data_IF_720392437799
#
_entry.id   IF_720392437799
#
_cell.length_a   1.000
_cell.length_b   1.000
_cell.length_c   1.000
_cell.angle_alpha   90.00
_cell.angle_beta   90.00
_cell.angle_gamma   90.00
#
_symmetry.space_group_name_H-M   'P 1'
#
loop_
_entity.id
_entity.type
_entity.pdbx_description
1 polymer ?
#
# COMPACT_ATOMS: atom_id res chain seq x y z
N UNK A 1 2.04 12.74 30.11
CA UNK A 1 1.74 11.85 28.96
C UNK A 1 2.46 11.82 27.94
N UNK A 2 3.13 12.09 28.04
CA UNK A 2 4.10 13.18 27.36
C UNK A 2 4.39 11.93 26.96
N UNK A 3 4.64 10.75 27.33
CA UNK A 3 4.92 9.94 26.56
C UNK A 3 4.02 9.56 25.57
N UNK A 4 3.21 9.51 25.77
CA UNK A 4 2.76 8.97 25.10
C UNK A 4 2.78 8.81 23.25
N UNK A 5 2.06 10.08 23.52
CA UNK A 5 1.56 9.78 22.17
C UNK A 5 2.27 9.77 21.28
N UNK A 6 3.15 9.57 20.77
CA UNK A 6 4.25 9.45 20.06
C UNK A 6 4.56 8.27 19.52
N UNK A 7 4.78 7.39 20.21
CA UNK A 7 5.05 6.10 20.67
C UNK A 7 4.12 5.30 20.02
N UNK A 8 2.72 5.75 20.66
CA UNK A 8 1.44 5.09 20.40
C UNK A 8 1.13 5.14 18.99
N UNK A 9 1.11 6.32 18.92
CA UNK A 9 0.52 6.88 17.49
C UNK A 9 1.57 6.17 16.00
N UNK A 10 2.36 6.18 16.05
CA UNK A 10 3.57 5.56 15.47
C UNK A 10 3.47 4.02 14.89
N UNK A 11 2.76 3.52 16.25
CA UNK A 11 2.70 1.51 16.53
C UNK A 11 1.55 2.05 15.64
N UNK A 12 0.48 2.47 16.10
CA UNK A 12 -0.98 1.95 15.32
C UNK A 12 -0.54 2.53 14.00
N UNK A 13 0.14 3.23 13.40
CA UNK A 13 0.39 3.53 11.75
C UNK A 13 1.16 2.76 11.54
N UNK A 14 1.99 2.40 12.13
CA UNK A 14 2.79 1.34 11.61
C UNK A 14 2.22 -0.01 11.33
N UNK A 15 1.42 -0.07 12.15
CA UNK A 15 0.64 -1.55 12.35
C UNK A 15 -0.11 -1.77 10.85
N UNK A 16 -1.44 -0.50 10.96
CA UNK A 16 -2.41 0.04 9.33
C UNK A 16 -0.79 -0.40 7.98
N UNK A 17 -0.24 0.42 8.36
CA UNK A 17 0.64 0.14 7.08
C UNK A 17 0.92 -1.37 6.12
N UNK A 18 1.70 -2.18 7.41
CA UNK A 18 1.83 -3.47 7.23
C UNK A 18 0.14 -4.13 6.77
N UNK A 19 -0.68 -4.01 7.11
CA UNK A 19 -1.82 -4.59 6.75
C UNK A 19 -2.43 -3.76 5.80
N UNK A 20 -2.32 -2.87 5.29
CA UNK A 20 -2.59 -2.11 4.11
C UNK A 20 -1.84 -2.38 2.96
N UNK A 21 -0.40 -2.74 3.29
CA UNK A 21 0.85 -3.50 2.69
C UNK A 21 0.46 -4.81 2.32
N UNK A 22 -0.27 -5.73 3.17
CA UNK A 22 -0.68 -7.00 2.70
C UNK A 22 -1.68 -7.49 2.05
N UNK A 23 -2.54 -6.28 1.95
CA UNK A 23 -3.73 -6.44 1.39
C UNK A 23 -3.27 -6.14 -0.04
N UNK A 24 -2.59 -4.79 -0.73
CA UNK A 24 -2.32 -4.61 -2.02
C UNK A 24 -1.72 -5.91 -2.15
N UNK A 25 -0.75 -6.65 -1.38
CA UNK A 25 0.10 -7.15 -2.46
C UNK A 25 -0.79 -8.88 -2.37
N UNK A 26 -2.04 -8.75 -2.21
CA UNK A 26 -2.90 -9.84 -1.67
C UNK A 26 -3.73 -9.74 -3.55
N UNK A 27 -3.96 -8.33 -3.71
CA UNK A 27 -4.66 -7.98 -4.90
C UNK A 27 -3.70 -8.27 -6.39
N UNK A 28 -2.36 -7.89 -5.61
CA UNK A 28 -1.42 -7.52 -6.78
C UNK A 28 -0.76 -8.92 -7.06
N UNK A 29 -1.21 -10.26 -6.54
CA UNK A 29 -0.84 -11.40 -6.17
C UNK A 29 -1.76 -12.41 -7.63
N UNK A 30 -2.78 -11.52 -7.39
CA UNK A 30 -4.55 -11.98 -7.68
C UNK A 30 -3.80 -12.44 -9.88
N UNK A 31 -2.81 -11.48 -10.43
CA UNK A 31 -2.33 -11.16 -11.67
C UNK A 31 -1.21 -11.78 -11.83
N UNK A 32 -1.87 -12.63 -12.58
CA UNK A 32 -0.83 -13.68 -13.17
C UNK A 32 0.76 -12.81 -13.48
N UNK A 33 0.70 -11.99 -14.40
CA UNK A 33 2.05 -11.51 -15.11
C UNK A 33 2.64 -10.85 -13.58
N UNK A 34 1.94 -10.37 -12.81
CA UNK A 34 2.68 -9.66 -11.85
C UNK A 34 3.24 -11.23 -10.64
N UNK A 35 2.94 -11.96 -10.49
CA UNK A 35 2.84 -12.64 -9.47
C UNK A 35 4.22 -13.67 -9.96
N UNK A 36 3.89 -13.56 -11.07
CA UNK A 36 5.31 -14.56 -12.13
C UNK A 36 6.77 -13.66 -11.78
N UNK A 37 6.73 -12.75 -11.69
CA UNK A 37 7.75 -11.78 -11.18
C UNK A 37 8.74 -11.46 -9.69
N UNK A 38 9.59 -11.48 -10.16
CA UNK A 38 10.22 -10.64 -8.50
C UNK A 38 10.24 -8.69 -8.83
N UNK A 39 9.70 -8.33 -7.78
CA UNK A 39 9.83 -6.74 -7.87
C UNK A 39 9.93 -6.31 -6.20
N UNK A 40 10.41 -5.16 -6.16
CA UNK A 40 10.06 -4.36 -5.48
C UNK A 40 9.96 -2.82 -5.91
N UNK A 41 8.82 -1.88 -4.99
CA UNK A 41 8.05 -1.09 -5.67
C UNK A 41 7.89 -0.18 -4.25
N UNK A 42 7.43 1.17 -4.58
CA UNK A 42 7.05 2.14 -3.51
C UNK A 42 6.07 2.52 -4.74
N UNK A 43 4.83 2.45 -3.37
CA UNK A 43 3.41 3.27 -3.82
C UNK A 43 3.06 4.21 -2.58
N UNK A 44 2.41 5.05 -3.33
CA UNK A 44 1.95 6.14 -2.13
C UNK A 44 0.21 5.85 -1.94
N UNK A 45 -0.04 5.81 -0.98
CA UNK A 45 -1.67 5.71 -0.77
C UNK A 45 -2.67 6.55 -0.12
N UNK A 46 -3.54 7.22 -0.50
CA UNK A 46 -4.54 8.11 0.11
C UNK A 46 -5.66 7.90 0.12
N UNK A 47 -6.19 7.38 1.29
CA UNK A 47 -7.71 6.83 2.10
C UNK A 47 -8.47 7.69 3.08
N UNK A 48 -10.03 7.50 2.32
CA UNK A 48 -10.13 8.46 3.51
C UNK A 48 -10.71 7.66 4.53
N UNK A 49 -11.51 8.20 5.47
CA UNK A 49 -11.69 7.47 7.12
C UNK A 49 -12.59 6.45 6.79
N UNK A 50 -13.41 6.22 5.89
CA UNK A 50 -13.70 4.35 5.81
C UNK A 50 -13.21 4.03 5.45
N UNK A 51 -11.82 4.05 4.95
CA UNK A 51 -11.04 2.90 4.26
C UNK A 51 -10.94 2.83 2.58
N UNK A 52 -12.10 3.87 1.72
CA UNK A 52 -12.12 4.15 0.56
C UNK A 52 -10.49 4.67 0.01
N UNK A 53 -10.59 4.20 -1.16
CA UNK A 53 -9.10 4.72 -1.91
C UNK A 53 -9.33 6.06 -2.72
N UNK A 54 -8.66 6.82 -2.36
CA UNK A 54 -8.88 8.16 -2.76
C UNK A 54 -7.86 8.33 -4.16
N UNK A 55 -6.96 7.54 -3.82
CA UNK A 55 -5.95 8.05 -5.04
C UNK A 55 -4.85 6.64 -5.00
N UNK A 56 -4.07 6.18 -5.81
CA UNK A 56 -2.75 5.22 -4.97
C UNK A 56 -1.92 5.84 -6.40
N UNK A 57 -0.48 5.82 -6.24
CA UNK A 57 0.33 6.04 -7.30
C UNK A 57 1.62 4.91 -6.98
N UNK A 58 2.13 4.45 -8.14
CA UNK A 58 3.42 3.84 -8.48
C UNK A 58 4.78 4.90 -8.04
N UNK A 59 4.97 5.15 -7.14
CA UNK A 59 6.45 5.97 -7.26
C UNK A 59 7.30 5.36 -7.07
N UNK A 60 8.18 4.43 -7.06
CA UNK A 60 9.27 3.58 -7.33
C UNK A 60 9.02 2.18 -8.11
N UNK A 61 9.02 2.47 -9.50
CA UNK A 61 8.33 1.62 -10.12
C UNK A 61 9.70 0.21 -10.25
N UNK A 62 9.31 -1.05 -10.63
CA UNK A 62 10.14 -2.39 -10.91
C UNK A 62 11.60 -1.87 -12.13
N UNK A 63 10.99 -1.13 -12.68
CA UNK A 63 11.82 -0.95 -14.29
C UNK A 63 11.69 -1.98 -15.15
N UNK A 64 10.67 -2.55 -15.19
CA UNK A 64 10.62 -3.26 -16.03
C UNK A 64 9.35 -3.39 -16.70
N UNK A 65 9.23 -2.78 -17.99
CA UNK A 65 7.79 -1.38 -18.41
C UNK A 65 6.45 -2.88 -18.38
N UNK A 66 6.72 -4.01 -18.77
CA UNK A 66 5.21 -4.61 -18.78
C UNK A 66 4.93 -4.94 -17.37
N UNK A 67 5.67 -5.30 -16.34
CA UNK A 67 5.38 -5.47 -15.27
C UNK A 67 4.85 -4.29 -14.41
N UNK A 68 5.43 -3.26 -14.67
CA UNK A 68 5.27 -1.67 -14.44
C UNK A 68 3.74 -0.99 -14.82
N UNK A 69 3.25 -1.44 -16.20
CA UNK A 69 2.16 -1.42 -16.66
C UNK A 69 1.01 -2.33 -15.84
N UNK A 70 1.27 -3.89 -15.44
CA UNK A 70 0.16 -4.73 -15.12
C UNK A 70 -0.02 -3.72 -13.53
N UNK A 71 1.32 -3.60 -12.63
CA UNK A 71 1.06 -2.96 -11.18
C UNK A 71 0.32 -1.55 -11.46
N UNK A 72 0.11 -0.56 -12.06
CA UNK A 72 -0.41 0.54 -12.46
C UNK A 72 -1.93 -0.07 -13.08
N UNK A 73 -2.03 -1.07 -13.34
CA UNK A 73 -3.43 -1.30 -13.98
C UNK A 73 -4.17 -2.06 -12.61
N UNK A 74 -3.39 -3.08 -11.82
CA UNK A 74 -3.98 -3.48 -10.91
C UNK A 74 -4.72 -2.51 -10.16
N UNK A 75 -3.81 -1.88 -9.75
CA UNK A 75 -3.47 -0.77 -8.50
C UNK A 75 -4.84 0.55 -8.73
N UNK A 76 -4.74 0.58 -10.08
CA UNK A 76 -6.23 1.86 -10.76
C UNK A 76 -7.25 1.02 -10.27
N UNK A 77 -7.46 -0.08 -10.04
CA UNK A 77 -8.69 -0.85 -9.67
C UNK A 77 -9.33 -1.14 -8.30
N UNK A 78 -8.33 -0.58 -7.36
CA UNK A 78 -8.17 -1.20 -6.03
C UNK A 78 -9.08 0.20 -5.32
N UNK A 79 -10.42 -0.07 -5.31
CA UNK A 79 -11.42 1.02 -4.69
C UNK A 79 -11.44 1.32 -2.80
N UNK A 80 -11.20 0.00 -2.51
CA UNK A 80 -11.03 -0.02 -1.00
C UNK A 80 -10.01 -0.96 -0.36
N UNK A 81 -9.65 -0.84 1.00
CA UNK A 81 -8.76 -1.42 1.34
C UNK A 81 -9.20 -2.12 3.40
N UNK A 82 -8.54 -2.97 3.44
CA UNK A 82 -9.39 -3.87 4.23
C UNK A 82 -9.97 -3.47 5.48
N UNK A 83 -9.16 -2.04 5.64
CA UNK A 83 -9.70 -1.87 7.07
C UNK A 83 -8.90 -0.14 7.03
N UNK A 84 -10.03 0.76 7.42
CA UNK A 84 -10.05 2.54 8.28
C UNK A 84 -8.75 2.74 8.65
N UNK A 85 -8.43 3.84 8.07
CA UNK A 85 -6.76 4.53 8.80
C UNK A 85 -6.77 4.88 10.11
N UNK A 86 -6.39 5.21 11.09
CA UNK A 86 -6.29 5.27 12.62
C UNK A 86 -6.70 6.79 12.39
N UNK A 87 -6.74 7.41 13.42
CA UNK A 87 -7.21 8.76 13.11
C UNK A 87 -6.17 9.39 13.07
N UNK A 88 -5.81 10.61 12.31
CA UNK A 88 -4.74 11.58 12.15
C UNK A 88 -3.46 10.37 11.33
N UNK A 89 -4.00 9.79 10.85
CA UNK A 89 -2.36 9.28 9.90
C UNK A 89 -2.28 10.10 8.78
N UNK A 90 -0.46 10.09 8.38
CA UNK A 90 -0.13 11.21 7.68
C UNK A 90 -0.77 10.37 6.76
N UNK A 91 -1.02 11.38 5.03
CA UNK A 91 -0.93 11.43 3.81
C UNK A 91 -0.02 12.00 2.95
N UNK A 92 0.66 11.53 2.09
CA UNK A 92 0.37 9.77 1.45
C UNK A 92 0.67 8.70 2.31
N UNK A 93 0.41 7.58 2.54
CA UNK A 93 1.17 6.66 2.96
C UNK A 93 1.74 5.85 2.26
N UNK A 94 3.11 5.91 2.64
CA UNK A 94 4.31 5.23 1.73
C UNK A 94 4.56 3.93 1.95
N UNK A 95 4.39 2.94 1.25
CA UNK A 95 4.30 1.80 1.21
C UNK A 95 5.34 0.89 0.37
N UNK A 96 6.10 -0.35 0.47
CA UNK A 96 6.85 -1.06 -0.04
C UNK A 96 6.81 -2.04 -0.44
N UNK A 97 5.83 -2.33 -1.76
CA UNK A 97 5.62 -3.77 -1.70
C UNK A 97 6.81 -4.23 -2.30
N UNK A 98 7.18 -5.69 -1.51
CA UNK A 98 8.32 -6.56 -2.31
C UNK A 98 7.41 -8.03 -2.54
N UNK A 99 8.10 -8.87 -4.01
CA UNK A 99 7.68 -10.36 -4.39
C UNK A 99 7.65 -11.04 -3.10
N UNK A 100 6.90 -12.44 -2.72
CA UNK A 100 7.71 -13.41 -2.07
C UNK A 100 8.52 -14.49 -2.64
N UNK A 101 8.79 -14.77 -4.03
CA UNK A 101 9.25 -15.53 -4.73
C UNK A 101 10.79 -15.83 -4.28
#
# INVERSE_FOLDING_TARGET
>A
GLLSGGGADKQRFDFYASSVQQDLFEHLSENKEIRKNRYSVIVHLWVNSSGKVKNIKLIKPSGIANLDGALRGVLAQIDRVNSAPPEGMPQPIRLRITSRI
#
